data_IF_255088368072
#
_entry.id   IF_255088368072
#
_cell.length_a   1.000
_cell.length_b   1.000
_cell.length_c   1.000
_cell.angle_alpha   90.00
_cell.angle_beta   90.00
_cell.angle_gamma   90.00
#
_symmetry.space_group_name_H-M   'P 1'
#
loop_
_entity.id
_entity.type
_entity.pdbx_description
1 polymer ?
#
# COMPACT_ATOMS: atom_id res chain seq x y z
N UNK A 1 -34.23 37.97 28.01
CA UNK A 1 -33.12 38.52 26.50
C UNK A 1 -31.81 37.55 26.50
N UNK A 2 -31.30 37.20 27.99
CA UNK A 2 -29.88 36.43 28.50
C UNK A 2 -30.32 35.03 27.84
N UNK A 3 -31.11 34.43 27.76
CA UNK A 3 -32.04 33.15 27.91
C UNK A 3 -31.83 32.84 26.53
N UNK A 4 -32.08 33.36 25.66
CA UNK A 4 -32.63 33.43 24.05
C UNK A 4 -31.20 33.56 22.95
N UNK A 5 -30.54 34.90 23.92
CA UNK A 5 -28.74 34.63 23.23
C UNK A 5 -27.88 33.53 23.63
N UNK A 6 -28.49 32.62 24.52
CA UNK A 6 -27.55 31.73 25.16
C UNK A 6 -28.31 30.09 24.17
N UNK A 7 -29.57 30.04 24.10
CA UNK A 7 -30.00 29.37 23.08
C UNK A 7 -29.17 29.47 21.53
N UNK A 8 -29.55 30.95 21.34
CA UNK A 8 -28.85 31.14 19.99
C UNK A 8 -27.03 30.86 20.19
N UNK A 9 -26.57 30.87 20.75
CA UNK A 9 -24.85 31.07 20.76
C UNK A 9 -24.66 29.02 20.79
N UNK A 10 -25.39 28.73 21.87
CA UNK A 10 -25.81 27.32 21.74
C UNK A 10 -26.11 26.38 20.06
N UNK A 11 -26.95 26.81 19.65
CA UNK A 11 -27.17 26.52 18.03
C UNK A 11 -25.99 26.42 17.36
N UNK A 12 -25.44 27.68 17.35
CA UNK A 12 -24.14 28.05 16.30
C UNK A 12 -23.32 27.03 17.00
N UNK A 13 -22.80 26.73 18.23
CA UNK A 13 -21.82 25.91 18.55
C UNK A 13 -22.04 24.19 17.85
N UNK A 14 -23.37 23.83 18.49
CA UNK A 14 -24.15 22.66 17.24
C UNK A 14 -23.54 22.58 15.95
N UNK A 15 -24.20 23.67 15.21
CA UNK A 15 -23.62 23.54 14.23
C UNK A 15 -22.10 23.64 13.42
N UNK A 16 -21.83 24.39 14.55
CA UNK A 16 -20.31 24.59 13.95
C UNK A 16 -19.63 22.88 14.15
N UNK A 17 -19.92 22.35 15.34
CA UNK A 17 -19.62 21.25 15.59
C UNK A 17 -19.78 20.01 14.75
N UNK A 18 -21.25 20.21 14.12
CA UNK A 18 -21.90 19.26 13.13
C UNK A 18 -21.11 19.04 11.81
N UNK A 19 -20.60 20.83 11.52
CA UNK A 19 -19.98 20.69 10.15
C UNK A 19 -18.31 20.25 10.37
N UNK A 20 -18.20 20.58 11.38
CA UNK A 20 -16.85 19.90 11.71
C UNK A 20 -16.39 18.34 11.78
N UNK A 21 -17.55 17.86 12.46
CA UNK A 21 -17.66 16.42 12.37
C UNK A 21 -17.62 15.71 11.01
N UNK A 22 -18.51 16.56 10.45
CA UNK A 22 -19.14 16.10 8.48
C UNK A 22 -17.76 16.62 7.58
N UNK A 23 -16.78 17.35 8.40
CA UNK A 23 -15.64 17.89 7.85
C UNK A 23 -14.57 15.97 7.52
N UNK A 24 -14.47 16.01 9.39
CA UNK A 24 -13.58 14.66 9.54
C UNK A 24 -14.36 13.56 9.13
N UNK A 25 -15.45 12.90 8.59
CA UNK A 25 -15.80 11.83 8.59
C UNK A 25 -15.22 12.42 6.99
N UNK A 26 -15.57 13.29 6.40
CA UNK A 26 -15.55 12.97 4.87
C UNK A 26 -13.62 12.47 4.43
N UNK A 27 -12.52 13.31 5.41
CA UNK A 27 -11.26 13.07 5.44
C UNK A 27 -10.98 11.19 5.80
N UNK A 28 -11.58 11.33 7.13
CA UNK A 28 -11.51 9.50 7.11
C UNK A 28 -12.13 8.60 6.53
N UNK A 29 -12.59 8.79 5.85
CA UNK A 29 -13.61 8.15 4.26
C UNK A 29 -12.44 7.93 3.05
N UNK A 30 -11.76 9.33 2.88
CA UNK A 30 -11.10 9.33 2.05
C UNK A 30 -9.42 8.75 2.80
N UNK A 31 -9.27 8.80 3.95
CA UNK A 31 -7.85 8.20 4.18
C UNK A 31 -8.34 6.46 4.42
N UNK A 32 -9.10 6.17 4.49
CA UNK A 32 -9.56 4.57 4.69
C UNK A 32 -9.38 3.82 3.45
N UNK A 33 -10.15 4.87 2.34
CA UNK A 33 -10.13 4.47 0.68
C UNK A 33 -8.57 3.98 0.44
N UNK A 34 -7.79 5.27 1.02
CA UNK A 34 -6.33 4.96 0.43
C UNK A 34 -5.29 4.35 0.80
N UNK A 35 -5.80 3.58 1.92
CA UNK A 35 -5.27 2.57 2.75
C UNK A 35 -5.43 1.37 2.54
N UNK A 36 -6.86 1.15 1.97
CA UNK A 36 -7.23 -0.01 0.87
C UNK A 36 -6.45 0.17 -0.13
N UNK A 37 -6.84 1.03 -1.05
CA UNK A 37 -6.07 1.05 -2.31
C UNK A 37 -4.35 0.46 -2.25
N UNK A 38 -4.09 1.06 -1.19
CA UNK A 38 -2.42 1.02 -1.19
C UNK A 38 -1.93 -0.50 -0.20
N UNK A 39 -2.92 -1.13 -0.10
CA UNK A 39 -3.03 -3.02 0.80
C UNK A 39 -3.17 -3.50 -0.59
N UNK A 40 -4.20 -3.13 -1.80
CA UNK A 40 -4.13 -3.67 -3.07
C UNK A 40 -3.01 -3.58 -3.96
N UNK A 41 -1.89 -2.50 -3.72
CA UNK A 41 -1.14 -2.35 -4.34
C UNK A 41 -0.01 -2.87 -4.10
N UNK A 42 -0.07 -3.09 -2.64
CA UNK A 42 0.78 -3.90 -2.44
C UNK A 42 0.88 -5.70 -2.47
N UNK A 43 -0.14 -5.70 -2.44
CA UNK A 43 -0.24 -7.21 -3.03
C UNK A 43 -0.31 -7.56 -4.17
N UNK A 44 -0.75 -6.43 -5.31
CA UNK A 44 -0.18 -6.86 -6.97
C UNK A 44 1.29 -6.89 -7.07
N UNK A 45 2.00 -5.72 -6.37
CA UNK A 45 3.84 -5.15 -6.28
C UNK A 45 4.24 -6.99 -5.88
N UNK A 46 3.76 -7.86 -4.91
CA UNK A 46 4.01 -9.04 -4.42
C UNK A 46 4.03 -9.68 -5.56
N UNK A 47 2.84 -9.76 -6.25
CA UNK A 47 2.42 -10.70 -7.46
C UNK A 47 3.41 -10.42 -8.37
N UNK A 48 3.30 -9.41 -8.68
CA UNK A 48 4.89 -8.89 -10.09
C UNK A 48 5.88 -9.25 -9.46
N UNK A 49 6.35 -8.92 -8.44
CA UNK A 49 7.98 -9.84 -8.05
C UNK A 49 8.04 -10.84 -7.93
N UNK A 50 7.03 -11.84 -7.69
CA UNK A 50 6.78 -13.11 -8.13
C UNK A 50 7.36 -14.17 -9.26
N UNK A 51 6.41 -13.32 -9.88
CA UNK A 51 5.96 -13.50 -11.25
C UNK A 51 7.50 -13.22 -12.11
N UNK A 52 8.14 -12.14 -11.40
CA UNK A 52 9.51 -12.01 -12.37
C UNK A 52 10.51 -12.82 -11.72
N UNK A 53 10.74 -13.34 -10.87
CA UNK A 53 11.86 -14.18 -10.28
C UNK A 53 11.28 -15.36 -10.80
N UNK A 54 10.41 -15.93 -10.92
CA UNK A 54 9.69 -17.15 -11.51
C UNK A 54 9.85 -17.38 -12.50
N UNK A 55 9.71 -16.17 -13.32
CA UNK A 55 10.40 -16.61 -15.34
C UNK A 55 12.00 -16.24 -15.12
N UNK A 56 12.55 -15.14 -14.41
CA UNK A 56 13.66 -15.28 -14.15
C UNK A 56 14.68 -16.37 -13.95
N UNK A 57 14.67 -17.20 -13.25
CA UNK A 57 14.52 -18.68 -12.56
C UNK A 57 14.11 -19.60 -13.58
N UNK A 58 13.72 -19.64 -14.48
CA UNK A 58 13.08 -20.40 -15.21
C UNK A 58 11.82 -21.63 -14.93
N UNK A 59 11.44 -21.09 -13.61
CA UNK A 59 10.35 -22.06 -12.85
C UNK A 59 9.65 -22.62 -13.50
N UNK A 60 9.25 -21.93 -14.29
CA UNK A 60 7.45 -22.20 -15.38
C UNK A 60 7.76 -22.48 -16.46
N UNK A 61 8.99 -23.72 -16.17
CA UNK A 61 9.72 -23.78 -17.76
C UNK A 61 9.07 -25.28 -17.95
N UNK A 62 7.83 -26.03 -18.34
CA UNK A 62 7.26 -27.10 -18.25
C UNK A 62 8.07 -28.13 -18.86
N UNK A 63 9.37 -28.21 -19.54
CA UNK A 63 10.08 -28.96 -20.39
C UNK A 63 10.87 -29.52 -19.44
N UNK A 64 11.23 -30.77 -19.71
CA UNK A 64 12.51 -31.72 -18.64
C UNK A 64 13.49 -31.20 -19.08
N UNK A 65 13.75 -30.92 -20.30
CA UNK A 65 15.09 -30.32 -20.99
C UNK A 65 15.56 -28.83 -20.58
N UNK A 66 14.32 -28.15 -20.02
CA UNK A 66 14.93 -26.92 -19.60
C UNK A 66 15.74 -26.82 -18.24
N UNK A 67 17.00 -26.38 -17.85
CA UNK A 67 17.45 -26.64 -17.11
C UNK A 67 17.08 -25.49 -16.00
N UNK A 68 16.61 -25.70 -14.63
CA UNK A 68 16.23 -24.61 -13.63
C UNK A 68 17.76 -23.71 -13.64
N UNK A 69 17.42 -22.22 -13.59
CA UNK A 69 18.47 -21.85 -13.52
C UNK A 69 18.42 -21.43 -11.78
N UNK A 70 19.72 -21.99 -11.00
CA UNK A 70 20.18 -21.43 -9.66
C UNK A 70 20.53 -20.58 -9.60
N UNK A 71 20.08 -19.03 -9.34
CA UNK A 71 20.47 -17.53 -9.24
C UNK A 71 21.19 -17.55 -7.98
N UNK A 72 22.35 -16.54 -7.53
CA UNK A 72 22.18 -15.95 -6.08
C UNK A 72 21.29 -15.29 -5.33
N UNK A 73 21.25 -15.38 -4.61
CA UNK A 73 20.12 -14.37 -3.73
C UNK A 73 20.31 -12.88 -3.91
N UNK A 74 21.91 -12.52 -3.59
CA UNK A 74 21.85 -11.10 -4.28
C UNK A 74 21.71 -10.59 -5.61
N UNK A 75 21.95 -11.10 -6.29
CA UNK A 75 21.76 -10.96 -7.77
C UNK A 75 20.09 -11.03 -8.67
N UNK A 76 19.35 -11.98 -7.19
CA UNK A 76 17.93 -11.82 -7.66
C UNK A 76 17.36 -10.44 -6.91
N UNK A 77 18.04 -10.06 -5.42
CA UNK A 77 17.45 -8.91 -4.95
C UNK A 77 17.74 -7.22 -5.63
N UNK A 78 19.15 -7.88 -6.13
CA UNK A 78 19.21 -6.49 -6.71
C UNK A 78 18.78 -6.40 -8.48
N UNK A 79 17.95 -7.34 -8.83
CA UNK A 79 17.04 -7.37 -9.86
C UNK A 79 16.06 -6.67 -9.62
N UNK A 80 15.44 -7.32 -8.48
CA UNK A 80 14.49 -6.60 -8.03
C UNK A 80 14.14 -5.64 -7.41
N UNK A 81 15.54 -4.87 -6.81
CA UNK A 81 15.58 -3.48 -6.54
C UNK A 81 16.22 -2.76 -7.56
N UNK A 82 16.36 -3.28 -8.84
CA UNK A 82 16.31 -2.07 -10.58
C UNK A 82 14.79 -1.93 -10.71
N UNK A 83 14.18 -2.97 -10.60
CA UNK A 83 13.02 -2.99 -11.55
C UNK A 83 11.32 -2.62 -10.42
N UNK A 84 11.61 -2.57 -9.38
CA UNK A 84 10.50 -1.92 -8.20
C UNK A 84 10.62 -1.28 -7.62
N UNK A 85 12.29 -0.87 -7.09
CA UNK A 85 12.59 -0.38 -5.89
C UNK A 85 11.83 1.10 -5.70
N UNK A 86 11.88 1.67 -6.66
CA UNK A 86 10.67 2.86 -6.74
C UNK A 86 9.33 2.29 -6.18
N UNK A 87 8.71 1.66 -6.70
CA UNK A 87 7.67 0.91 -6.57
C UNK A 87 7.35 0.43 -4.59
N UNK A 88 8.27 0.22 -4.82
CA UNK A 88 8.56 -0.45 -2.59
C UNK A 88 8.64 0.55 -2.15
N UNK A 89 9.38 1.48 -2.54
CA UNK A 89 9.98 2.74 -1.75
C UNK A 89 8.62 3.66 -1.82
N UNK A 90 7.70 3.79 -2.35
CA UNK A 90 6.62 4.22 -2.17
C UNK A 90 5.56 4.27 -1.69
N UNK A 91 5.40 2.44 -1.47
CA UNK A 91 4.73 1.75 -0.46
C UNK A 91 5.20 1.48 0.89
N UNK A 92 6.51 1.86 0.80
CA UNK A 92 7.09 1.45 2.63
C UNK A 92 7.31 -0.05 2.81
N UNK A 93 7.70 -0.54 1.39
CA UNK A 93 8.43 -2.53 1.59
C UNK A 93 9.29 -2.50 1.17
N UNK A 94 10.38 -3.74 2.15
CA UNK A 94 11.68 -4.01 2.09
C UNK A 94 11.56 -5.42 1.89
N UNK A 95 12.73 -5.23 1.30
CA UNK A 95 13.18 -6.91 0.97
C UNK A 95 14.38 -7.03 1.83
N UNK A 96 13.95 -8.22 2.57
CA UNK A 96 15.24 -8.69 3.49
C UNK A 96 16.18 -9.52 2.97
N UNK A 97 17.42 -10.27 3.36
CA UNK A 97 17.92 -11.04 3.01
C UNK A 97 17.81 -12.49 1.99
N UNK A 98 16.18 -12.65 2.78
CA UNK A 98 16.19 -14.29 2.28
C UNK A 98 14.97 -13.98 1.67
N UNK A 99 14.80 -12.63 0.70
CA UNK A 99 13.44 -12.41 -0.14
C UNK A 99 12.36 -12.38 0.05
N UNK A 100 12.22 -12.16 1.23
CA UNK A 100 10.97 -12.01 1.99
C UNK A 100 10.28 -10.42 1.96
N UNK A 101 9.04 -10.33 1.37
CA UNK A 101 8.83 -9.05 1.42
C UNK A 101 8.20 -8.66 2.80
N UNK A 102 8.59 -7.68 3.40
CA UNK A 102 8.53 -7.26 4.59
C UNK A 102 7.88 -5.70 4.71
#
# INVERSE_FOLDING_TARGET
>A
MKSILKKIALFFNYLFNFRTIKRFKKINNKLEKTLEDREVDRIILKGNIIKMVRKYLRIDAKSKYIPKESRNHTEIRERILAEFGEQMAKLGIKINEKLELR
#
